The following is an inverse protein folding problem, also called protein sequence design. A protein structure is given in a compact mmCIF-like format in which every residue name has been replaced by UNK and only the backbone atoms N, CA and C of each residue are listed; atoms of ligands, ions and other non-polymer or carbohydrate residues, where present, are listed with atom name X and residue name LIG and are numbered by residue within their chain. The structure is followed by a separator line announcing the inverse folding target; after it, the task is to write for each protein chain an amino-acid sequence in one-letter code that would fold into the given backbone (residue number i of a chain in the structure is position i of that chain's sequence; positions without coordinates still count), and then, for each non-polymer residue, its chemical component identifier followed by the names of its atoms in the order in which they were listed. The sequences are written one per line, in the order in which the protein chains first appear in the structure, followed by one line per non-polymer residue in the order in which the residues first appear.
data_IF_301752765483
#
_entry.id   IF_301752765483
#
_cell.length_a   1.000
_cell.length_b   1.000
_cell.length_c   1.000
_cell.angle_alpha   90.00
_cell.angle_beta   90.00
_cell.angle_gamma   90.00
#
_symmetry.space_group_name_H-M   'P 1'
#
loop_
_entity.id
_entity.type
_entity.pdbx_description
1 polymer ?
#
# COMPACT_ATOMS: atom_id res chain seq x y z
N UNK A 1 7.04 -5.73 3.69
CA UNK A 1 6.25 -6.03 5.03
C UNK A 1 4.95 -6.85 4.15
N UNK A 2 4.87 -7.89 4.40
CA UNK A 2 3.27 -8.15 3.54
C UNK A 2 2.24 -8.39 4.93
N UNK A 3 1.46 -7.98 4.61
CA UNK A 3 -0.12 -8.18 5.65
C UNK A 3 -1.01 -9.25 4.85
N UNK A 4 -1.39 -10.24 5.63
CA UNK A 4 -2.48 -11.16 5.62
C UNK A 4 -3.74 -10.71 5.50
N UNK A 5 -4.47 -11.10 4.35
CA UNK A 5 -5.66 -9.60 4.63
C UNK A 5 -6.16 -10.61 2.72
N UNK A 6 -8.00 -11.04 3.18
CA UNK A 6 -8.44 -11.58 2.08
C UNK A 6 -8.60 -10.15 0.98
N UNK A 7 -9.47 -10.92 -0.05
CA UNK A 7 -9.49 -10.19 -1.14
C UNK A 7 -10.59 -9.06 -0.95
N UNK A 8 -10.46 -7.82 -1.72
CA UNK A 8 -11.64 -6.73 -0.75
C UNK A 8 -11.24 -5.71 0.33
N UNK A 9 -10.55 -7.06 1.04
CA UNK A 9 -10.42 -6.10 2.42
C UNK A 9 -10.01 -4.74 2.11
N UNK A 10 -10.69 -3.59 2.63
CA UNK A 10 -10.81 -2.03 2.37
C UNK A 10 -9.12 -1.89 2.93
N UNK A 11 -8.10 -0.85 2.07
CA UNK A 11 -6.63 -0.61 2.21
C UNK A 11 -7.11 0.72 2.83
N UNK A 12 -6.89 1.01 3.77
CA UNK A 12 -7.01 2.58 4.19
C UNK A 12 -5.23 3.04 4.37
N UNK A 13 -4.55 4.77 4.16
CA UNK A 13 -4.39 5.68 3.98
C UNK A 13 -3.64 5.77 5.80
N UNK A 14 -2.36 4.91 5.80
CA UNK A 14 -1.32 4.69 7.23
C UNK A 14 -1.44 6.57 7.63
N UNK A 15 -1.33 7.20 7.08
CA UNK A 15 -1.28 9.34 7.65
C UNK A 15 -1.41 10.10 6.10
N UNK A 16 -2.12 11.03 6.23
CA UNK A 16 -2.36 12.08 5.27
C UNK A 16 -0.92 12.16 4.51
N UNK A 17 -1.44 12.44 3.08
CA UNK A 17 -0.44 12.81 2.79
C UNK A 17 -1.12 12.75 0.75
N UNK A 18 -0.41 12.84 0.14
CA UNK A 18 -0.48 13.06 -1.65
C UNK A 18 -0.05 11.63 -2.28
N UNK A 19 -1.07 11.64 -3.33
CA UNK A 19 -0.79 10.10 -4.26
C UNK A 19 0.15 10.15 -4.71
N UNK A 20 1.47 9.70 -4.66
CA UNK A 20 2.61 10.58 -5.63
C UNK A 20 2.54 8.90 -6.97
N UNK A 21 2.04 8.26 -6.50
CA UNK A 21 1.95 7.34 -8.11
C UNK A 21 1.42 6.00 -7.89
N UNK A 22 0.78 5.55 -8.89
CA UNK A 22 -0.40 5.05 -9.00
C UNK A 22 0.03 3.85 -10.29
N UNK A 23 0.54 2.84 -10.06
CA UNK A 23 1.32 2.12 -11.12
C UNK A 23 0.97 0.41 -10.62
N UNK A 24 1.65 -0.37 -11.88
CA UNK A 24 1.72 -2.05 -11.84
C UNK A 24 3.35 -2.30 -11.84
N UNK A 25 3.49 -3.12 -11.07
CA UNK A 25 4.95 -3.84 -11.18
C UNK A 25 4.35 -5.49 -11.10
N UNK A 26 5.42 -6.39 -11.23
CA UNK A 26 5.24 -7.58 -10.48
C UNK A 26 4.77 -8.07 -9.51
N UNK A 27 4.63 -6.75 -8.60
CA UNK A 27 3.73 -7.02 -6.90
C UNK A 27 2.69 -6.74 -7.05
N UNK A 28 2.11 -6.53 -8.33
CA UNK A 28 0.98 -5.97 -8.97
C UNK A 28 0.27 -4.31 -8.99
N UNK A 29 -0.91 -4.42 -8.74
CA UNK A 29 -1.34 -2.97 -8.83
C UNK A 29 -0.70 -2.32 -7.37
N UNK A 30 -0.18 -0.81 -7.62
CA UNK A 30 0.23 -0.43 -6.21
C UNK A 30 -0.24 1.23 -6.37
N UNK A 31 0.11 1.62 -5.28
CA UNK A 31 -0.49 3.07 -4.66
C UNK A 31 0.73 3.74 -4.06
N UNK A 32 1.32 4.69 -4.32
CA UNK A 32 2.11 5.56 -3.04
C UNK A 32 1.92 6.45 -2.79
N UNK A 33 1.78 7.35 -1.42
CA UNK A 33 1.65 7.89 -1.07
C UNK A 33 2.85 9.07 -0.27
N UNK A 34 2.90 10.11 -0.87
CA UNK A 34 4.24 10.95 -0.27
C UNK A 34 3.42 12.09 0.95
N UNK A 35 3.87 11.43 2.25
CA UNK A 35 3.65 11.97 3.67
C UNK A 35 4.29 13.44 3.68
N UNK A 36 4.88 14.08 2.68
CA UNK A 36 5.86 15.35 2.44
C UNK A 36 6.75 15.59 3.71
N UNK A 37 7.16 14.63 4.62
CA UNK A 37 8.10 14.45 5.39
C UNK A 37 8.99 14.01 5.00
N UNK A 38 9.69 13.31 3.92
CA UNK A 38 10.47 12.70 3.63
C UNK A 38 10.17 11.00 3.37
N UNK A 39 8.69 10.66 4.09
CA UNK A 39 8.51 9.45 4.43
C UNK A 39 7.15 9.77 2.84
N UNK A 40 7.68 8.17 2.18
CA UNK A 40 6.07 7.46 1.10
C UNK A 40 6.01 6.30 1.51
N UNK A 41 4.73 5.89 1.83
CA UNK A 41 4.65 4.46 1.79
C UNK A 41 3.75 3.81 0.28
N UNK A 42 3.94 2.51 0.15
CA UNK A 42 3.79 2.11 -0.95
C UNK A 42 2.81 0.88 -0.60
N UNK A 43 1.92 0.90 -1.22
CA UNK A 43 0.80 -0.30 -0.98
C UNK A 43 0.39 -0.95 -2.21
N UNK A 44 0.59 -2.15 -2.36
CA UNK A 44 0.52 -3.34 -3.63
C UNK A 44 -0.23 -4.39 -3.56
N UNK A 45 0.21 -5.34 -4.56
CA UNK A 45 -1.24 -6.19 -4.81
C UNK A 45 -2.71 -5.71 -4.08
N UNK A 46 -2.71 -4.33 -4.52
CA UNK A 46 -4.13 -4.00 -4.98
C UNK A 46 -5.17 -4.51 -5.74
N UNK A 47 -6.59 -4.37 -5.80
CA UNK A 47 -7.41 -4.05 -6.94
C UNK A 47 -7.41 -3.18 -7.96
N UNK A 48 -7.76 -3.67 -9.28
CA UNK A 48 -7.56 -2.64 -10.52
C UNK A 48 -8.16 -1.36 -10.15
N UNK A 49 -9.36 -1.75 -9.22
CA UNK A 49 -10.57 -0.60 -9.15
C UNK A 49 -10.17 0.31 -7.77
N UNK A 50 -8.77 1.43 -8.14
CA UNK A 50 -8.91 2.11 -6.84
C UNK A 50 -9.76 3.23 -6.66
N UNK A 51 -10.02 3.67 -5.47
CA UNK A 51 -10.99 5.03 -4.92
C UNK A 51 -9.56 6.34 -5.32
N UNK A 52 -8.61 6.26 -5.94
CA UNK A 52 -7.57 7.42 -6.05
C UNK A 52 -6.98 7.27 -7.24
N UNK A 53 -6.35 8.15 -7.17
CA UNK A 53 -5.42 8.21 -8.38
C UNK A 53 -4.61 9.80 -8.14
N UNK A 54 -3.14 9.70 -8.99
CA UNK A 54 -2.25 10.75 -8.84
C UNK A 54 -2.24 11.79 -8.91
N UNK A 55 -1.77 12.69 -8.08
CA UNK A 55 -2.33 13.68 -7.21
C UNK A 55 -3.53 14.11 -6.31
N UNK A 56 -4.25 12.66 -6.04
CA UNK A 56 -5.41 13.03 -5.33
C UNK A 56 -4.29 13.27 -4.00
N UNK A 57 -5.51 14.09 -2.44
CA UNK A 57 -5.03 14.34 -1.37
C UNK A 57 -5.44 13.30 -0.57
N UNK A 58 -4.99 12.64 0.40
CA UNK A 58 -5.57 11.59 1.46
C UNK A 58 -5.27 12.33 2.71
N UNK A 59 -6.02 11.34 3.86
CA UNK A 59 -6.09 11.79 5.09
C UNK A 59 -5.63 10.51 5.78
N UNK A 60 -5.20 10.47 6.65
CA UNK A 60 -5.38 9.38 7.42
C UNK A 60 -6.79 8.43 7.88
N UNK A 61 -6.76 6.84 7.49
CA UNK A 61 -7.37 6.50 7.37
C UNK A 61 -8.79 6.28 6.14
N UNK A 62 -8.62 7.08 5.35
CA UNK A 62 -8.83 7.30 4.05
C UNK A 62 -9.09 5.86 2.99
N UNK A 63 -9.77 5.57 2.62
CA UNK A 63 -9.82 4.34 1.68
C UNK A 63 -8.87 4.51 0.48
N UNK A 64 -8.33 4.14 0.16
CA UNK A 64 -7.46 4.71 -1.09
C UNK A 64 -7.74 2.98 -2.32
N UNK A 65 -8.40 2.00 -1.64
CA UNK A 65 -8.22 1.10 -2.68
C UNK A 65 -9.00 -0.43 -1.72
N UNK A 66 -8.52 -1.89 -2.09
CA UNK A 66 -8.81 -3.04 -1.61
C UNK A 66 -7.80 -3.72 -2.21
N UNK A 67 -7.44 -4.70 -1.12
CA UNK A 67 -6.64 -6.04 -1.69
C UNK A 67 -7.30 -6.53 -2.53
N UNK A 68 -6.23 -7.04 -3.52
CA UNK A 68 -6.59 -7.76 -5.04
C UNK A 68 -6.24 -8.84 -4.66
N UNK A 69 -5.70 -9.09 -5.97
CA UNK A 69 -4.81 -10.44 -6.20
C UNK A 69 -4.19 -10.48 -7.56
N UNK A 70 -3.55 -8.88 -7.67
CA UNK A 70 -3.00 -8.64 -9.08
C UNK A 70 -0.96 -8.53 -9.09
N UNK A 71 -0.52 -9.37 -7.83
CA UNK A 71 0.63 -9.61 -8.20
C UNK A 71 0.77 -10.98 -8.86
N UNK A 72 1.92 -11.33 -8.95
CA UNK A 72 2.29 -12.54 -10.23
C UNK A 72 3.43 -13.15 -9.25
N UNK A 73 3.65 -12.71 -7.76
CA UNK A 73 4.14 -13.24 -7.32
C UNK A 73 3.79 -13.82 -6.15
N UNK A 74 3.37 -15.40 -5.91
CA UNK A 74 2.73 -16.44 -5.66
C UNK A 74 3.77 -16.88 -4.25
N UNK A 75 3.43 -16.41 -2.72
CA UNK A 75 3.71 -16.42 -1.64
C UNK A 75 2.67 -17.18 -1.06
N UNK A 76 2.87 -18.15 -1.57
CA UNK A 76 1.89 -19.60 -1.20
C UNK A 76 1.21 -19.88 0.13
N UNK A 77 2.46 -19.00 1.15
CA UNK A 77 1.97 -19.65 2.44
C UNK A 77 1.14 -18.30 2.98
N UNK A 78 0.87 -17.64 2.71
CA UNK A 78 -0.01 -15.98 2.48
C UNK A 78 -1.54 -15.75 2.33
N UNK A 79 -1.73 -16.97 1.20
CA UNK A 79 -2.55 -16.78 0.23
C UNK A 79 -2.83 -15.59 -0.33
N UNK A 80 -4.20 -14.60 0.05
CA UNK A 80 -4.29 -13.09 -0.82
C UNK A 80 -3.47 -12.33 0.37
N UNK A 81 -2.49 -11.47 0.35
CA UNK A 81 -1.96 -10.76 1.17
C UNK A 81 -1.86 -9.00 0.24
N UNK A 82 -1.75 -8.19 1.52
CA UNK A 82 -1.72 -6.96 1.33
C UNK A 82 0.44 -6.56 1.19
N UNK A 83 0.56 -6.18 0.26
CA UNK A 83 2.28 -5.49 0.05
C UNK A 83 2.30 -4.53 0.57
N UNK A 84 3.22 -3.74 2.02
CA UNK A 84 3.19 -3.05 2.44
C UNK A 84 4.77 -2.52 2.83
N UNK A 85 4.77 -1.29 1.98
CA UNK A 85 6.59 -0.75 2.24
C UNK A 85 6.64 0.37 2.55
N UNK A 86 7.48 0.73 3.56
CA UNK A 86 7.82 2.28 3.75
C UNK A 86 9.57 2.57 3.18
N UNK A 87 9.52 3.71 2.85
CA UNK A 87 10.58 4.60 2.14
C UNK A 87 10.47 5.79 2.88
N UNK A 88 11.85 5.86 3.46
CA UNK A 88 12.07 7.52 4.20
C UNK A 88 13.12 8.09 3.36
N UNK A 89 13.06 8.54 2.64
CA UNK A 89 14.34 9.43 2.04
C UNK A 89 14.79 9.32 0.66
N UNK A 90 13.90 8.30 0.06
CA UNK A 90 13.73 7.28 -1.43
C UNK A 90 14.71 6.14 -0.50
N UNK A 91 14.46 5.45 0.76
CA UNK A 91 15.67 4.39 0.87
C UNK A 91 14.48 3.62 1.58
N UNK A 92 14.16 2.36 1.62
CA UNK A 92 12.88 0.61 2.30
C UNK A 92 13.52 1.24 3.78
N UNK A 93 13.11 1.49 4.36
CA UNK A 93 13.00 1.06 5.80
C UNK A 93 12.45 0.55 6.17
N UNK A 94 12.32 -0.25 7.91
CA UNK A 94 11.58 -1.24 8.25
C UNK A 94 10.05 -0.69 8.93
N UNK A 95 8.49 -1.54 7.81
CA UNK A 95 7.79 -0.90 7.97
C UNK A 95 6.86 -1.17 9.54
N UNK A 96 7.92 -1.77 10.64
CA UNK A 96 7.28 -2.01 11.46
C UNK A 96 7.64 -1.20 12.65
N UNK A 97 8.76 -0.69 12.09
CA UNK A 97 9.04 0.64 12.95
C UNK A 97 7.93 2.14 12.87
N UNK A 98 7.00 1.74 12.27
CA UNK A 98 6.09 2.84 11.84
C UNK A 98 4.53 2.87 11.97
N UNK A 99 4.76 1.25 11.83
CA UNK A 99 3.19 1.00 12.01
C UNK A 99 3.03 -0.40 12.94
N UNK A 100 1.69 -0.14 13.70
CA UNK A 100 1.51 -1.41 14.61
C UNK A 100 0.54 -1.73 13.91
N UNK A 101 0.41 -2.90 13.42
CA UNK A 101 -0.49 -4.14 12.54
C UNK A 101 -1.09 -4.94 14.05
N UNK A 102 -2.17 -4.94 14.23
CA UNK A 102 -2.73 -6.07 15.03
C UNK A 102 -2.36 -7.38 14.15
N UNK A 103 -2.33 -8.57 14.71
CA UNK A 103 -2.61 -10.05 14.47
C UNK A 103 -3.30 -10.55 14.25
#
# INVERSE_FOLDING_TARGET
MDIKAEKGTAVVAVAEGVVKNVDRTTEGVFVEIDHQNGLVTRYANLDEKLSVKKGDKVKASQEIGKVGNTTNLAYEEYGTYLHFEVLKDGKNVDPAAYVSYKK
#
